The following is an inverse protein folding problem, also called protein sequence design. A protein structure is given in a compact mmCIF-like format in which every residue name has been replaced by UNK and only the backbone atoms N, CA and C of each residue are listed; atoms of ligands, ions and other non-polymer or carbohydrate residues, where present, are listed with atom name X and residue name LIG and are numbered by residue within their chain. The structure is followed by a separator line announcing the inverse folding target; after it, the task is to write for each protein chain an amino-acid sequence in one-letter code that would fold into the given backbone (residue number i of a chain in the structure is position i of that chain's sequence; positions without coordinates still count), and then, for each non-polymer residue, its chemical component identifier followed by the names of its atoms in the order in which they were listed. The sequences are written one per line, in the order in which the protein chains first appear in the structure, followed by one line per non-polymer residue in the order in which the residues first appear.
data_IF_295703130137
#
_entry.id   IF_295703130137
#
_cell.length_a   1.000
_cell.length_b   1.000
_cell.length_c   1.000
_cell.angle_alpha   90.00
_cell.angle_beta   90.00
_cell.angle_gamma   90.00
#
_symmetry.space_group_name_H-M   'P 1'
#
loop_
_entity.id
_entity.type
_entity.pdbx_description
1 polymer ?
#
# COMPACT_ATOMS: atom_id res chain seq x y z
N UNK A 1 6.16 11.21 7.57
CA UNK A 1 6.44 10.07 6.39
C UNK A 1 5.63 10.81 5.21
N UNK A 2 4.83 12.28 4.96
CA UNK A 2 4.09 12.95 4.47
C UNK A 2 4.68 14.25 4.42
N UNK A 3 6.13 14.55 5.50
CA UNK A 3 6.31 15.77 5.86
C UNK A 3 8.10 16.01 4.77
N UNK A 4 7.83 16.59 3.57
CA UNK A 4 8.89 16.93 2.76
C UNK A 4 10.71 16.99 3.18
N UNK A 5 10.70 16.15 4.09
CA UNK A 5 12.24 16.43 4.56
C UNK A 5 13.42 15.39 3.63
N UNK A 6 14.82 15.72 3.79
CA UNK A 6 15.69 14.72 2.83
C UNK A 6 16.20 13.73 3.26
N UNK A 7 15.16 12.94 3.75
CA UNK A 7 15.81 11.58 3.85
C UNK A 7 15.27 10.51 2.27
N UNK A 8 16.41 10.46 2.17
CA UNK A 8 16.19 9.74 0.77
C UNK A 8 15.81 8.23 1.21
N UNK A 9 14.98 7.39 1.52
CA UNK A 9 14.70 6.41 2.08
C UNK A 9 15.08 5.89 0.50
N UNK A 10 14.35 6.05 0.00
CA UNK A 10 13.91 5.21 -1.44
C UNK A 10 15.53 5.00 -2.10
N UNK A 11 16.29 5.98 -2.18
CA UNK A 11 17.69 5.93 -2.44
C UNK A 11 18.42 4.76 -1.64
N UNK A 12 18.55 4.96 -0.09
CA UNK A 12 18.69 3.44 0.23
C UNK A 12 18.19 2.66 0.24
N UNK A 13 17.08 2.04 -0.08
CA UNK A 13 16.53 0.52 0.08
C UNK A 13 16.70 0.11 -1.53
N UNK A 14 16.90 1.24 -2.73
CA UNK A 14 17.41 0.97 -4.16
C UNK A 14 18.92 0.59 -3.87
N UNK A 15 19.53 0.89 -2.96
CA UNK A 15 21.20 0.55 -2.82
C UNK A 15 21.17 -0.24 -2.38
N UNK A 16 20.16 -0.88 -1.42
CA UNK A 16 20.00 -2.19 -0.06
C UNK A 16 20.17 -3.26 -1.41
N UNK A 17 18.99 -3.15 -2.10
CA UNK A 17 18.32 -3.87 -2.53
C UNK A 17 19.41 -4.32 -3.94
N UNK A 18 20.09 -3.25 -4.42
CA UNK A 18 21.59 -3.71 -5.63
C UNK A 18 22.51 -4.30 -4.70
N UNK A 19 23.15 -3.64 -3.29
CA UNK A 19 23.75 -4.76 -2.83
C UNK A 19 23.68 -5.86 -2.52
N UNK A 20 22.36 -6.55 -2.15
CA UNK A 20 21.98 -7.54 -1.85
C UNK A 20 21.63 -8.62 -3.14
N UNK A 21 21.81 -7.58 -4.43
CA UNK A 21 22.12 -8.67 -5.46
C UNK A 21 23.32 -9.48 -5.81
N UNK A 22 24.05 -8.27 -5.24
CA UNK A 22 25.94 -8.26 -5.41
C UNK A 22 26.57 -9.24 -4.54
N UNK A 23 25.49 -9.49 -3.37
CA UNK A 23 25.93 -10.42 -2.51
C UNK A 23 25.41 -12.03 -2.35
N UNK A 24 24.34 -11.98 -3.15
CA UNK A 24 23.84 -13.41 -2.90
C UNK A 24 22.46 -13.66 -4.57
N UNK A 25 22.68 -14.90 -4.91
CA UNK A 25 21.66 -15.47 -5.57
C UNK A 25 20.05 -15.20 -6.26
N UNK A 26 20.36 -13.79 -5.34
CA UNK A 26 18.62 -13.45 -6.01
C UNK A 26 17.85 -13.41 -7.15
N UNK A 27 16.53 -13.68 -7.36
CA UNK A 27 16.10 -13.41 -8.50
C UNK A 27 15.44 -11.92 -8.82
N UNK A 28 15.77 -11.17 -9.58
CA UNK A 28 15.82 -10.22 -9.29
C UNK A 28 14.14 -9.45 -10.06
N UNK A 29 13.52 -10.50 -10.66
CA UNK A 29 12.36 -10.37 -11.16
C UNK A 29 11.45 -10.99 -9.68
N UNK A 30 11.50 -11.65 -8.70
CA UNK A 30 11.13 -11.80 -7.53
C UNK A 30 10.68 -10.71 -6.44
N UNK A 31 11.18 -10.05 -5.70
CA UNK A 31 11.14 -8.71 -5.60
C UNK A 31 9.72 -8.34 -4.66
N UNK A 32 9.63 -8.39 -3.75
CA UNK A 32 8.25 -7.90 -2.69
C UNK A 32 8.42 -6.71 -1.69
N UNK A 33 7.70 -6.14 -1.34
CA UNK A 33 7.77 -5.14 -0.36
C UNK A 33 6.69 -4.88 0.82
N UNK A 34 7.30 -5.57 1.86
CA UNK A 34 5.62 -5.23 2.52
C UNK A 34 5.87 -4.69 3.88
N UNK A 35 5.18 -4.31 4.63
CA UNK A 35 5.81 -3.50 6.22
C UNK A 35 4.14 -3.11 7.04
N UNK A 36 3.98 -2.76 8.35
CA UNK A 36 2.78 -2.89 8.88
C UNK A 36 2.96 -1.23 9.23
N UNK A 37 1.70 -0.97 9.60
CA UNK A 37 1.30 0.84 10.00
C UNK A 37 2.46 1.84 9.32
N UNK A 38 3.27 2.71 9.94
CA UNK A 38 3.88 3.27 9.12
C UNK A 38 5.33 2.80 8.09
N UNK A 39 5.57 1.15 8.35
CA UNK A 39 6.09 0.62 7.36
C UNK A 39 5.06 0.20 5.86
N UNK A 40 3.74 0.09 6.31
CA UNK A 40 2.76 -0.04 5.17
C UNK A 40 2.74 1.18 4.51
N UNK A 41 2.74 2.60 5.20
CA UNK A 41 2.56 3.99 4.33
C UNK A 41 3.83 3.78 3.58
N UNK A 42 5.21 3.26 4.33
CA UNK A 42 6.22 3.59 3.04
C UNK A 42 6.31 2.51 2.01
N UNK A 43 5.73 0.91 2.24
CA UNK A 43 5.42 -0.18 1.79
C UNK A 43 5.01 1.06 0.39
N UNK A 44 3.71 1.32 0.56
CA UNK A 44 3.12 1.83 -0.58
C UNK A 44 3.56 3.10 -1.24
N UNK A 45 4.71 4.12 -0.52
CA UNK A 45 5.71 4.76 -1.16
C UNK A 45 6.44 4.50 -1.79
N UNK A 46 6.94 2.77 -1.96
CA UNK A 46 7.88 2.09 -2.36
C UNK A 46 7.90 1.33 -3.60
N UNK A 47 6.29 1.03 -3.41
CA UNK A 47 5.43 0.67 -4.91
C UNK A 47 5.51 1.65 -5.75
N UNK A 48 5.16 2.61 -5.45
CA UNK A 48 5.52 4.14 -6.60
C UNK A 48 6.75 4.26 -6.82
N UNK A 49 7.65 4.33 -6.19
CA UNK A 49 9.24 5.11 -6.72
C UNK A 49 9.96 4.16 -7.05
N UNK A 50 9.99 2.91 -6.22
CA UNK A 50 10.81 2.04 -7.27
C UNK A 50 10.09 1.08 -8.22
N UNK A 51 9.17 1.46 -8.72
CA UNK A 51 7.88 0.86 -9.63
C UNK A 51 9.11 0.49 -10.76
N UNK A 52 9.38 -1.39 -11.49
CA UNK A 52 10.26 -1.96 -12.25
C UNK A 52 11.44 -2.56 -11.54
N UNK A 53 11.80 -2.08 -10.34
CA UNK A 53 12.73 -2.76 -9.79
C UNK A 53 12.04 -4.02 -8.70
N UNK A 54 10.59 -3.71 -8.29
CA UNK A 54 9.76 -4.72 -7.44
C UNK A 54 9.09 -5.60 -8.09
N UNK A 55 8.19 -6.82 -7.85
CA UNK A 55 7.95 -7.06 -8.52
C UNK A 55 5.73 -6.88 -7.85
N UNK A 56 6.20 -6.63 -6.52
CA UNK A 56 4.57 -6.55 -5.99
C UNK A 56 5.01 -5.78 -4.76
N UNK A 57 3.67 -5.49 -3.87
CA UNK A 57 3.69 -4.73 -2.67
C UNK A 57 2.66 -5.70 -1.15
N UNK A 58 2.72 -5.74 -0.64
CA UNK A 58 1.97 -6.31 0.72
C UNK A 58 1.82 -5.00 1.90
N UNK A 59 1.69 -4.17 1.70
CA UNK A 59 0.99 -3.01 3.11
C UNK A 59 -0.37 -3.77 3.65
N UNK A 60 0.39 -3.35 5.33
CA UNK A 60 -0.49 -4.17 6.38
C UNK A 60 -0.84 -2.82 7.29
N UNK A 61 -1.90 -2.60 7.42
CA UNK A 61 -3.01 -1.94 8.69
C UNK A 61 -2.22 -0.44 8.28
N UNK A 62 -1.94 0.08 6.89
CA UNK A 62 -2.03 1.47 6.91
C UNK A 62 -2.46 2.19 5.83
N UNK A 63 -2.16 3.41 4.91
CA UNK A 63 -3.33 3.95 4.36
C UNK A 63 -1.78 5.03 2.85
N UNK A 64 -2.48 5.35 2.36
CA UNK A 64 -1.94 5.72 0.94
C UNK A 64 -1.06 7.01 0.92
N UNK A 65 -1.93 7.94 1.98
CA UNK A 65 -2.04 9.24 2.24
C UNK A 65 -3.06 9.58 3.36
N UNK A 66 -3.27 11.09 3.64
CA UNK A 66 -4.07 11.53 4.21
C UNK A 66 -3.95 13.24 4.04
N UNK A 67 -4.22 13.95 5.69
CA UNK A 67 -3.84 15.23 6.00
C UNK A 67 -3.59 15.53 7.21
N UNK A 68 -2.84 16.62 7.07
CA UNK A 68 -2.19 17.17 8.85
C UNK A 68 -3.26 17.71 9.48
N UNK A 69 -3.74 18.52 9.08
CA UNK A 69 -5.31 19.54 9.86
C UNK A 69 -6.26 19.58 8.07
N UNK A 70 -7.60 20.59 9.01
CA UNK A 70 -8.55 20.48 7.88
C UNK A 70 -8.47 21.96 6.93
N UNK A 71 -7.00 22.32 7.23
CA UNK A 71 -6.49 23.88 6.30
C UNK A 71 -5.71 23.16 5.77
N UNK A 72 -4.69 21.97 5.44
CA UNK A 72 -3.51 21.12 4.88
C UNK A 72 -4.18 20.74 3.47
N UNK A 73 -3.30 20.20 2.05
CA UNK A 73 -3.71 20.04 1.20
C UNK A 73 -3.93 18.57 1.68
N UNK A 74 -4.48 17.19 0.96
CA UNK A 74 -4.43 16.22 1.15
C UNK A 74 -2.82 15.56 0.78
N UNK A 75 -2.29 14.77 1.31
CA UNK A 75 -1.02 14.18 0.58
C UNK A 75 -1.23 12.91 0.33
N UNK A 76 -0.65 12.49 -0.26
CA UNK A 76 -1.19 10.96 -1.29
C UNK A 76 0.38 10.85 -1.68
N UNK A 77 0.49 9.45 -2.03
CA UNK A 77 2.16 8.85 -2.78
C UNK A 77 1.82 9.11 -3.82
N UNK A 78 3.02 9.13 -4.71
CA UNK A 78 2.97 9.80 -5.91
C UNK A 78 3.02 8.62 -6.98
N UNK A 79 1.66 8.87 -8.18
CA UNK A 79 1.58 7.68 -9.30
C UNK A 79 2.45 6.83 -9.48
N UNK A 80 2.85 5.38 -9.46
CA UNK A 80 3.53 4.73 -10.03
C UNK A 80 3.93 4.87 -12.02
N UNK A 81 5.07 4.73 -12.02
CA UNK A 81 5.03 4.82 -13.68
C UNK A 81 4.48 3.66 -14.35
N UNK A 82 3.98 2.37 -13.86
CA UNK A 82 3.90 1.30 -14.36
C UNK A 82 2.87 0.42 -13.14
N UNK A 83 1.95 -0.52 -13.98
CA UNK A 83 1.80 -1.41 -13.24
C UNK A 83 2.02 -2.28 -12.32
N UNK A 84 1.54 -2.53 -10.94
CA UNK A 84 2.57 -3.49 -9.96
C UNK A 84 1.35 -3.71 -9.17
N UNK A 85 1.01 -5.17 -8.95
CA UNK A 85 0.56 -6.32 -8.21
C UNK A 85 0.46 -5.76 -6.74
N UNK A 86 -0.75 -5.28 -6.17
CA UNK A 86 -0.94 -5.02 -4.50
C UNK A 86 -1.74 -6.11 -3.75
N UNK A 87 -1.48 -6.44 -2.52
CA UNK A 87 -2.10 -6.67 -1.62
C UNK A 87 -3.07 -6.29 -0.21
N UNK A 88 -3.52 -5.51 0.47
CA UNK A 88 -3.86 -3.86 0.73
C UNK A 88 -4.14 -5.43 2.02
N UNK A 89 -3.80 -5.71 3.23
CA UNK A 89 -4.45 -6.09 4.41
C UNK A 89 -4.87 -5.35 5.51
N UNK A 90 -6.00 -4.90 5.90
CA UNK A 90 -6.26 -4.30 6.84
C UNK A 90 -7.23 -4.83 7.69
N UNK A 91 -7.66 -4.09 9.44
CA UNK A 91 -8.51 -4.35 9.96
C UNK A 91 -9.65 -3.61 10.09
N UNK A 92 -10.79 -3.92 10.50
CA UNK A 92 -12.24 -2.98 10.43
C UNK A 92 -12.15 -2.69 11.87
N UNK A 93 -11.59 -2.85 12.64
CA UNK A 93 -11.19 -2.19 14.27
C UNK A 93 -10.11 -1.86 14.08
N UNK A 94 -9.39 -1.47 13.30
CA UNK A 94 -8.10 -0.81 13.88
C UNK A 94 -8.53 1.00 14.19
N UNK A 95 -7.59 0.91 15.61
CA UNK A 95 -8.03 2.12 16.20
C UNK A 95 -7.18 2.80 16.23
N UNK A 96 -5.63 2.48 15.81
CA UNK A 96 -4.58 3.67 15.10
C UNK A 96 -4.75 4.12 14.01
N UNK A 97 -5.17 3.11 13.00
CA UNK A 97 -5.39 3.45 11.46
C UNK A 97 -6.91 3.23 10.48
N UNK A 98 -7.95 3.94 11.11
CA UNK A 98 -9.00 3.79 10.83
C UNK A 98 -9.26 2.98 9.07
N UNK A 99 -10.13 2.33 9.28
CA UNK A 99 -10.53 1.72 7.88
C UNK A 99 -11.14 2.14 7.07
N UNK A 100 -12.53 3.25 7.51
CA UNK A 100 -12.93 4.09 7.06
C UNK A 100 -12.20 5.74 6.91
N UNK A 101 -10.91 6.08 7.49
CA UNK A 101 -10.28 7.03 7.57
C UNK A 101 -10.28 7.93 8.48
N UNK A 102 -10.18 8.81 8.45
CA UNK A 102 -10.10 10.21 9.71
C UNK A 102 -9.01 9.81 10.76
N UNK A 103 -9.22 10.51 11.91
CA UNK A 103 -7.85 10.18 12.99
C UNK A 103 -7.94 9.02 13.88
N UNK A 104 -6.45 8.86 14.08
CA UNK A 104 -6.47 7.63 14.71
C UNK A 104 -6.00 8.04 16.47
N UNK A 105 -6.65 7.10 16.98
CA UNK A 105 -6.87 6.80 18.60
C UNK A 105 -5.82 7.54 19.34
N UNK A 106 -4.36 7.47 18.58
CA UNK A 106 -3.35 7.75 18.97
C UNK A 106 -2.29 9.61 18.47
N UNK A 107 -3.38 9.83 17.13
CA UNK A 107 -2.91 10.74 16.44
C UNK A 107 -3.79 11.31 15.83
N UNK A 108 -4.28 12.44 16.90
CA UNK A 108 -5.38 13.47 16.09
C UNK A 108 -4.47 14.82 15.66
N UNK A 109 -3.30 14.43 15.10
CA UNK A 109 -2.92 15.82 14.35
C UNK A 109 -2.31 15.46 12.95
N UNK A 110 -3.32 14.24 12.42
CA UNK A 110 -3.10 13.84 10.91
C UNK A 110 -4.40 12.97 11.00
N UNK A 111 -5.12 13.13 9.87
CA UNK A 111 -6.27 12.60 9.55
C UNK A 111 -5.96 11.45 8.36
N UNK A 112 -6.14 10.05 8.38
CA UNK A 112 -6.15 9.22 7.27
C UNK A 112 -6.81 9.09 6.38
N UNK A 113 -6.19 9.01 4.91
CA UNK A 113 -7.39 8.45 4.12
C UNK A 113 -8.02 7.12 4.48
N UNK A 114 -9.20 6.54 4.00
CA UNK A 114 -10.11 5.16 3.83
C UNK A 114 -9.32 3.77 3.62
N UNK A 115 -9.07 3.40 3.61
CA UNK A 115 -8.39 1.80 2.96
C UNK A 115 -9.29 1.68 1.75
N UNK A 116 -10.03 2.09 1.20
CA UNK A 116 -11.08 2.41 0.57
C UNK A 116 -10.44 3.12 -0.89
N UNK A 117 -9.96 4.29 -0.32
CA UNK A 117 -9.13 5.09 -1.46
C UNK A 117 -7.63 4.64 -1.75
N UNK A 118 -6.89 3.79 -0.96
CA UNK A 118 -6.06 3.04 -1.16
C UNK A 118 -6.19 1.77 -2.18
N UNK A 119 -7.22 1.27 -2.09
CA UNK A 119 -7.73 0.41 -3.35
C UNK A 119 -8.25 0.81 -4.78
N UNK A 120 -9.01 1.73 -4.47
CA UNK A 120 -9.32 2.81 -5.56
C UNK A 120 -7.82 3.33 -6.53
N UNK A 121 -6.89 3.78 -5.50
CA UNK A 121 -5.94 4.30 -6.44
C UNK A 121 -4.88 3.00 -6.74
N UNK A 122 -4.56 1.83 -6.54
CA UNK A 122 -3.94 0.76 -7.29
C UNK A 122 -4.89 0.25 -8.34
N UNK A 123 -6.08 0.30 -8.23
CA UNK A 123 -7.12 -0.66 -9.21
C UNK A 123 -6.95 0.77 -10.78
N UNK A 124 -6.63 2.05 -10.16
CA UNK A 124 -6.99 2.83 -11.19
C UNK A 124 -5.40 2.73 -12.01
N UNK A 125 -4.53 2.89 -10.92
CA UNK A 125 -3.53 2.55 -11.48
C UNK A 125 -2.48 0.95 -12.69
N UNK A 126 -3.43 0.18 -12.35
CA UNK A 126 -3.24 -0.97 -12.49
C UNK A 126 -4.02 -1.26 -13.98
N UNK A 127 -4.98 -0.53 -14.00
CA UNK A 127 -5.89 -0.27 -15.10
C UNK A 127 -6.49 -1.90 -14.75
N UNK A 128 -7.06 -2.30 -13.32
CA UNK A 128 -8.07 -3.11 -13.03
C UNK A 128 -9.81 -3.24 -13.43
N UNK A 129 -9.99 -4.03 -13.72
CA UNK A 129 -11.93 -4.20 -13.33
C UNK A 129 -12.21 -3.06 -11.71
N UNK A 130 -13.08 -2.54 -12.03
CA UNK A 130 -13.29 -2.13 -10.98
C UNK A 130 -14.56 -2.45 -10.04
N UNK A 131 -15.04 -3.75 -10.86
CA UNK A 131 -15.60 -4.87 -9.58
C UNK A 131 -14.89 -5.74 -9.11
N UNK A 132 -14.99 -6.33 -8.13
CA UNK A 132 -14.00 -7.17 -7.53
C UNK A 132 -14.60 -8.84 -7.45
N UNK A 133 -13.89 -9.86 -7.39
CA UNK A 133 -14.97 -10.98 -6.80
C UNK A 133 -14.18 -11.04 -5.55
N UNK A 134 -15.73 -11.23 -4.74
CA UNK A 134 -15.21 -11.18 -3.31
C UNK A 134 -15.75 -12.74 -2.59
N UNK A 135 -14.58 -12.81 -1.62
CA UNK A 135 -14.34 -14.61 -1.15
C UNK A 135 -14.85 -13.86 0.72
N UNK A 136 -15.20 -15.07 0.95
CA UNK A 136 -14.92 -15.08 2.50
C UNK A 136 -14.15 -16.25 3.09
N UNK A 137 -13.60 -15.70 3.69
CA UNK A 137 -12.83 -16.89 4.27
C UNK A 137 -12.48 -16.94 6.06
N UNK A 138 -12.07 -18.13 6.58
CA UNK A 138 -11.87 -18.21 7.87
C UNK A 138 -12.97 -17.99 8.98
N UNK A 139 -14.33 -19.13 8.04
CA UNK A 139 -15.77 -18.49 9.09
C UNK A 139 -15.96 -16.57 8.87
N UNK A 140 -15.63 -16.35 7.46
CA UNK A 140 -15.96 -15.30 7.64
C UNK A 140 -15.44 -14.08 8.56
N UNK A 141 -14.62 -14.40 9.21
CA UNK A 141 -13.69 -13.32 9.64
C UNK A 141 -12.89 -12.60 9.17
N UNK A 142 -12.63 -13.10 7.47
CA UNK A 142 -11.78 -12.41 6.38
C UNK A 142 -12.53 -12.49 5.70
N UNK A 143 -12.78 -11.08 4.82
CA UNK A 143 -13.31 -10.98 3.56
C UNK A 143 -12.31 -10.17 2.67
N UNK A 144 -12.14 -11.12 1.31
CA UNK A 144 -11.03 -10.69 0.33
C UNK A 144 -11.67 -10.74 -0.52
N UNK A 145 -11.09 -9.48 -1.61
CA UNK A 145 -11.74 -8.58 -2.30
C UNK A 145 -10.71 -9.01 -3.35
N UNK A 146 -10.71 -9.44 -4.67
CA UNK A 146 -10.17 -9.33 -5.69
C UNK A 146 -10.30 -8.62 -6.94
N UNK A 147 -9.69 -7.46 -7.36
CA UNK A 147 -9.63 -6.56 -8.82
C UNK A 147 -8.55 -6.97 -9.36
N UNK A 148 -9.23 -7.81 -10.57
CA UNK A 148 -8.35 -8.42 -11.69
C UNK A 148 -8.25 -7.94 -12.84
N UNK A 149 -7.55 -7.89 -13.87
CA UNK A 149 -7.55 -7.72 -15.64
C UNK A 149 -6.55 -6.86 -15.68
N UNK A 150 -6.24 -6.46 -14.82
CA UNK A 150 -5.05 -4.73 -14.56
C UNK A 150 -4.12 -5.33 -15.57
N UNK A 151 -3.38 -4.39 -16.36
CA UNK A 151 -2.41 -4.48 -17.27
C UNK A 151 -0.91 -5.31 -16.91
N UNK A 152 -0.80 -5.69 -17.87
CA UNK A 152 0.31 -6.69 -17.38
C UNK A 152 -0.04 -8.06 -16.43
N UNK A 153 -1.37 -8.45 -16.40
CA UNK A 153 -1.71 -9.30 -15.50
C UNK A 153 -1.60 -8.91 -13.86
N UNK A 154 -1.59 -7.83 -13.91
CA UNK A 154 -1.72 -6.96 -12.21
C UNK A 154 -3.00 -7.27 -11.79
N UNK A 155 -3.12 -7.27 -10.47
CA UNK A 155 -4.15 -7.31 -9.42
C UNK A 155 -4.13 -6.74 -8.32
N UNK A 156 -4.80 -6.59 -7.74
CA UNK A 156 -5.00 -5.36 -6.19
C UNK A 156 -6.24 -6.60 -5.53
N UNK A 157 -5.59 -6.55 -4.42
CA UNK A 157 -6.38 -7.90 -3.54
C UNK A 157 -6.62 -6.70 -2.30
N UNK A 158 -7.63 -6.98 -1.50
CA UNK A 158 -7.86 -5.94 -0.48
C UNK A 158 -8.01 -7.43 0.36
N UNK A 159 -7.47 -7.87 1.69
CA UNK A 159 -8.09 -8.64 3.05
C UNK A 159 -8.58 -7.62 3.99
N UNK A 160 -9.56 -7.61 4.60
CA UNK A 160 -10.70 -7.06 5.49
C UNK A 160 -10.75 -8.19 6.52
N UNK A 161 -9.73 -7.68 7.88
CA UNK A 161 -9.95 -8.69 8.78
C UNK A 161 -11.40 -8.24 9.69
N UNK A 162 -12.40 -8.61 9.97
CA UNK A 162 -13.47 -8.16 10.52
C UNK A 162 -13.74 -8.09 11.80
N UNK A 163 -13.16 -9.14 12.83
CA UNK A 163 -12.63 -8.55 14.34
C UNK A 163 -11.81 -7.99 15.16
#
# INVERSE_FOLDING_TARGET
MFVKEKSNDFKFIKLLIRSLYESYPINKDQIFVTGISNGAMMTYAIGAELNGIIKGIAPIAGTIGGQLDSSSDINIISTPRSPLSVIIIHGLKDKNVPFNGGYGKNNQAFSFLPVGEAVKFWVQANNCSSTPKTEFLNEKTVIKEIYSGGTNGSQVVLYTIVE
#
